data_IF_436992236979
#
_entry.id   IF_436992236979
#
_cell.length_a   1.000
_cell.length_b   1.000
_cell.length_c   1.000
_cell.angle_alpha   90.00
_cell.angle_beta   90.00
_cell.angle_gamma   90.00
#
_symmetry.space_group_name_H-M   'P 1'
#
loop_
_entity.id
_entity.type
_entity.pdbx_description
1 polymer ?
#
# COMPACT_ATOMS: atom_id res chain seq x y z
N UNK A 1 -10.79 21.55 5.26
CA UNK A 1 -11.01 21.25 6.42
C UNK A 1 -10.71 22.06 7.96
N UNK A 2 -10.64 22.39 9.16
CA UNK A 2 -9.55 22.39 10.07
C UNK A 2 -10.13 21.34 11.37
N UNK A 3 -11.00 20.66 11.09
CA UNK A 3 -11.22 19.04 12.54
C UNK A 3 -10.27 18.87 13.06
N UNK A 4 -9.97 18.67 14.10
CA UNK A 4 -9.12 17.98 14.73
C UNK A 4 -9.47 17.58 15.89
N UNK A 5 -10.63 17.48 16.28
CA UNK A 5 -11.06 16.58 17.41
C UNK A 5 -12.62 15.85 16.75
N UNK A 6 -12.14 14.42 16.68
CA UNK A 6 -13.17 13.56 16.38
C UNK A 6 -13.75 12.43 17.77
N UNK A 7 -13.56 12.80 18.74
CA UNK A 7 -13.96 12.37 19.84
C UNK A 7 -14.93 12.54 20.17
N UNK A 8 -16.21 12.77 19.56
CA UNK A 8 -17.64 12.46 19.53
C UNK A 8 -17.73 10.99 18.68
N UNK A 9 -16.82 10.96 17.50
CA UNK A 9 -17.07 9.78 16.64
C UNK A 9 -17.16 8.38 17.64
N UNK A 10 -16.27 7.88 19.32
CA UNK A 10 -16.60 7.01 20.04
C UNK A 10 -17.39 6.44 20.44
N UNK A 11 -18.72 7.03 20.38
CA UNK A 11 -20.12 6.56 20.98
C UNK A 11 -20.98 6.29 19.56
N UNK A 12 -20.68 5.88 18.27
CA UNK A 12 -21.25 5.67 17.39
C UNK A 12 -20.70 3.95 16.65
N UNK A 13 -21.12 3.22 17.69
CA UNK A 13 -20.20 1.10 17.91
C UNK A 13 -20.75 1.09 16.23
N UNK A 14 -21.90 1.24 15.86
CA UNK A 14 -22.26 0.89 14.40
C UNK A 14 -22.24 1.61 13.14
N UNK A 15 -20.75 2.37 13.09
CA UNK A 15 -20.38 3.61 12.26
C UNK A 15 -19.76 2.25 11.11
N UNK A 16 -20.16 2.36 10.04
CA UNK A 16 -19.85 1.77 8.83
C UNK A 16 -18.55 2.44 8.18
N UNK A 17 -18.75 3.63 7.70
CA UNK A 17 -18.51 4.05 6.90
C UNK A 17 -17.67 5.53 7.85
N UNK A 18 -16.87 6.02 7.07
CA UNK A 18 -16.63 7.65 7.27
C UNK A 18 -15.54 8.04 6.56
N UNK A 19 -15.97 9.93 6.28
CA UNK A 19 -14.97 10.79 4.83
C UNK A 19 -14.75 11.39 5.91
N UNK A 20 -13.02 11.26 6.80
CA UNK A 20 -12.55 12.09 7.71
C UNK A 20 -11.66 12.83 6.85
N UNK A 21 -11.12 12.92 5.47
CA UNK A 21 -10.30 13.39 4.52
C UNK A 21 -9.86 14.85 4.64
N UNK A 22 -9.09 15.34 4.24
CA UNK A 22 -8.30 16.38 4.07
C UNK A 22 -9.11 17.79 5.42
N UNK A 23 -8.33 17.17 6.96
CA UNK A 23 -8.41 18.01 7.96
C UNK A 23 -7.15 18.08 8.85
N UNK A 24 -7.14 18.75 9.67
CA UNK A 24 -6.13 18.53 10.31
C UNK A 24 -5.86 17.57 12.24
N UNK A 25 -6.85 16.50 11.66
CA UNK A 25 -6.90 15.38 12.68
C UNK A 25 -4.99 14.86 13.16
N UNK A 26 -4.73 14.70 14.29
CA UNK A 26 -3.94 14.31 14.35
C UNK A 26 -3.94 12.67 15.72
N UNK A 27 -4.91 12.62 15.89
CA UNK A 27 -4.92 11.60 17.11
C UNK A 27 -6.16 11.03 16.58
N UNK A 28 -6.27 9.28 16.33
CA UNK A 28 -7.88 9.01 16.23
C UNK A 28 -8.05 7.86 17.00
N UNK A 29 -7.42 7.83 18.41
CA UNK A 29 -8.20 7.39 19.49
C UNK A 29 -9.79 6.92 19.81
N UNK A 30 -10.33 7.89 19.51
CA UNK A 30 -11.55 7.81 19.18
C UNK A 30 -12.73 6.41 18.30
N UNK A 31 -11.58 6.21 17.29
CA UNK A 31 -12.14 5.21 16.65
C UNK A 31 -12.11 3.89 17.36
N UNK A 32 -11.11 3.96 18.33
CA UNK A 32 -10.74 2.21 18.72
C UNK A 32 -12.22 1.66 19.49
N UNK A 33 -12.45 0.79 18.93
CA UNK A 33 -13.64 -0.49 18.91
C UNK A 33 -14.78 0.13 18.29
N UNK A 34 -14.53 0.63 17.12
CA UNK A 34 -15.37 0.68 15.94
C UNK A 34 -15.45 -0.41 15.01
N UNK A 35 -15.31 -1.48 15.83
CA UNK A 35 -14.96 -2.66 14.67
C UNK A 35 -15.87 -2.87 13.72
N UNK A 36 -17.37 -2.28 13.42
CA UNK A 36 -18.33 -2.39 12.25
C UNK A 36 -17.53 -1.57 10.91
N UNK A 37 -16.67 -0.43 11.22
CA UNK A 37 -15.87 0.06 9.80
C UNK A 37 -15.74 -0.76 8.71
N UNK A 38 -15.98 -0.59 7.48
CA UNK A 38 -15.60 -1.21 6.54
C UNK A 38 -14.98 -0.11 5.51
N UNK A 39 -15.27 0.58 5.62
CA UNK A 39 -14.67 2.26 4.61
C UNK A 39 -14.32 3.18 5.71
N UNK A 40 -13.16 3.41 5.47
CA UNK A 40 -12.59 4.75 5.90
C UNK A 40 -11.74 5.57 5.26
N UNK A 41 -12.03 6.99 5.24
CA UNK A 41 -11.06 8.23 4.21
C UNK A 41 -10.64 8.88 5.52
N UNK A 42 -8.87 8.54 6.15
CA UNK A 42 -8.36 9.74 6.73
C UNK A 42 -7.30 10.43 5.53
N UNK A 43 -7.34 10.67 4.40
CA UNK A 43 -5.97 11.17 4.04
C UNK A 43 -6.23 12.74 3.96
N UNK A 44 -4.64 13.10 3.53
CA UNK A 44 -4.55 14.37 4.00
C UNK A 44 -4.99 15.07 5.27
N UNK A 45 -4.45 14.51 6.25
CA UNK A 45 -4.19 14.87 8.07
C UNK A 45 -3.05 14.86 8.44
N UNK A 46 -2.79 14.92 10.28
CA UNK A 46 -1.64 14.86 10.53
C UNK A 46 -1.37 13.36 11.24
N UNK A 47 -1.72 12.40 11.20
CA UNK A 47 -2.04 11.34 11.81
C UNK A 47 -0.52 10.71 11.72
N UNK A 48 -0.24 10.64 13.16
CA UNK A 48 0.83 9.62 13.24
C UNK A 48 1.12 8.16 13.23
N UNK A 49 -0.11 7.67 14.27
CA UNK A 49 -0.40 6.12 14.73
C UNK A 49 -1.78 5.90 13.58
N UNK A 50 -2.38 4.36 13.54
CA UNK A 50 -2.91 4.06 13.31
C UNK A 50 -3.42 3.06 13.99
N UNK A 51 -3.37 2.68 15.55
CA UNK A 51 -3.11 1.92 16.56
C UNK A 51 -4.63 1.39 16.83
N UNK A 52 -5.60 2.52 17.07
CA UNK A 52 -7.02 2.79 17.25
C UNK A 52 -7.78 1.51 16.06
N UNK A 53 -7.10 1.61 15.00
CA UNK A 53 -7.80 0.77 13.72
C UNK A 53 -7.43 -0.60 14.22
N UNK A 54 -6.49 -1.34 15.11
CA UNK A 54 -6.03 -2.74 15.08
C UNK A 54 -6.89 -3.79 15.60
N UNK A 55 -8.44 -3.25 15.79
CA UNK A 55 -9.61 -4.39 16.07
C UNK A 55 -10.67 -3.63 15.01
N UNK A 56 -10.58 -3.06 14.18
CA UNK A 56 -11.26 -3.04 12.90
C UNK A 56 -10.98 -3.57 11.66
N UNK A 57 -11.13 -5.29 12.06
CA UNK A 57 -11.12 -6.24 11.25
C UNK A 57 -12.40 -6.72 9.70
N UNK A 58 -13.22 -5.68 10.03
CA UNK A 58 -14.17 -5.65 8.76
C UNK A 58 -14.04 -4.87 7.77
N UNK A 59 -12.81 -4.34 7.78
CA UNK A 59 -12.10 -3.09 7.27
C UNK A 59 -12.13 -3.75 5.52
N UNK A 60 -12.84 -3.39 4.54
CA UNK A 60 -12.22 -3.15 3.01
C UNK A 60 -11.99 -2.56 2.08
N UNK A 61 -11.64 -0.99 2.26
CA UNK A 61 -11.07 0.27 2.29
C UNK A 61 -10.95 0.65 2.97
N UNK A 62 -9.27 1.66 3.00
CA UNK A 62 -8.80 2.31 3.88
C UNK A 62 -7.64 3.14 3.18
N UNK A 63 -8.08 4.65 3.45
CA UNK A 63 -7.50 6.10 2.55
C UNK A 63 -6.20 6.11 4.07
N UNK A 64 -5.31 6.19 3.97
CA UNK A 64 -4.32 7.28 4.95
C UNK A 64 -3.71 8.05 4.00
N UNK A 65 -3.17 8.02 2.63
CA UNK A 65 -2.58 9.08 2.00
C UNK A 65 -2.40 10.44 2.82
N UNK A 66 -1.10 10.47 2.39
CA UNK A 66 -1.14 12.24 3.09
C UNK A 66 -0.56 12.11 4.27
N UNK A 67 0.07 11.78 5.28
CA UNK A 67 -0.38 11.75 6.59
C UNK A 67 1.43 11.63 7.05
N UNK A 68 1.37 10.99 8.27
CA UNK A 68 2.70 10.81 9.12
C UNK A 68 2.77 9.63 9.41
N UNK A 69 2.56 8.33 9.02
CA UNK A 69 2.57 7.18 9.86
C UNK A 69 3.52 6.85 9.56
N UNK A 70 4.45 6.01 10.60
CA UNK A 70 5.35 5.32 10.46
C UNK A 70 5.53 3.65 10.78
N UNK A 71 4.27 3.28 10.89
CA UNK A 71 4.19 1.81 11.17
C UNK A 71 2.84 1.84 10.78
N UNK A 72 2.78 0.58 9.89
CA UNK A 72 1.39 -0.37 9.91
C UNK A 72 1.29 -1.77 10.19
N UNK A 73 1.52 -1.80 11.44
CA UNK A 73 2.28 -3.18 12.53
C UNK A 73 0.66 -3.54 12.75
N UNK A 74 -0.23 -2.47 13.35
CA UNK A 74 -1.71 -2.08 13.76
C UNK A 74 -2.94 -2.65 12.61
N UNK A 75 -2.37 -2.63 11.43
CA UNK A 75 -3.47 -3.34 10.28
C UNK A 75 -2.87 -4.62 9.96
N UNK A 76 -2.05 -5.56 10.94
CA UNK A 76 -1.99 -6.74 11.00
C UNK A 76 -2.99 -7.45 10.97
N UNK A 77 -4.38 -7.42 11.45
CA UNK A 77 -5.34 -7.90 11.55
C UNK A 77 -6.30 -8.05 10.54
N UNK A 78 -6.51 -6.84 9.46
CA UNK A 78 -7.51 -6.33 8.33
C UNK A 78 -7.26 -7.70 7.54
N UNK A 79 -7.87 -8.58 7.90
CA UNK A 79 -7.67 -9.97 6.39
C UNK A 79 -8.94 -10.12 5.33
N UNK A 80 -9.97 -8.94 5.96
CA UNK A 80 -11.10 -8.38 4.77
C UNK A 80 -10.51 -7.45 4.03
N UNK A 81 -9.34 -6.55 4.12
CA UNK A 81 -9.11 -5.86 3.50
C UNK A 81 -8.64 -6.05 1.46
N UNK A 82 -9.27 -5.14 0.99
CA UNK A 82 -9.37 -5.22 -0.39
C UNK A 82 -8.44 -4.03 -0.72
N UNK A 83 -8.42 -2.91 -0.51
CA UNK A 83 -8.08 -1.42 -0.89
C UNK A 83 -7.35 -0.85 0.26
N UNK A 84 -5.65 -0.65 -0.11
CA UNK A 84 -5.13 0.41 0.82
C UNK A 84 -4.67 1.35 0.37
N UNK A 85 -4.53 2.53 0.49
CA UNK A 85 -3.86 3.86 -0.13
C UNK A 85 -2.75 4.24 1.51
N UNK A 86 -1.57 3.89 1.63
CA UNK A 86 -0.20 4.71 2.24
C UNK A 86 0.45 5.79 1.87
N UNK A 87 0.29 6.17 0.42
CA UNK A 87 1.27 7.07 -0.30
C UNK A 87 0.91 8.43 0.65
N UNK A 88 2.61 8.88 0.04
CA UNK A 88 3.13 10.35 1.25
C UNK A 88 2.71 9.91 2.62
N UNK A 89 3.68 8.84 3.24
CA UNK A 89 3.83 8.99 4.70
C UNK A 89 5.10 9.04 5.22
N UNK A 90 5.26 8.18 6.15
CA UNK A 90 6.80 7.71 6.64
C UNK A 90 7.26 6.70 6.52
N UNK A 91 6.98 5.78 6.63
CA UNK A 91 6.69 4.03 6.24
C UNK A 91 8.60 4.01 5.71
N UNK A 92 9.06 2.84 7.31
CA UNK A 92 10.21 2.54 6.52
C UNK A 92 9.99 1.13 6.53
N UNK A 93 9.18 0.09 6.61
CA UNK A 93 8.56 -0.92 6.86
C UNK A 93 7.04 -1.46 6.72
N UNK A 94 6.80 -2.59 5.90
CA UNK A 94 5.73 -3.08 5.51
C UNK A 94 5.12 -4.10 5.80
N UNK A 95 5.83 -4.92 6.76
CA UNK A 95 5.86 -6.53 7.33
C UNK A 95 4.64 -6.85 7.93
N UNK A 96 3.81 -5.53 8.34
CA UNK A 96 2.51 -5.94 8.90
C UNK A 96 1.42 -6.27 7.80
N UNK A 97 1.78 -5.83 6.81
CA UNK A 97 0.64 -6.26 5.69
C UNK A 97 0.75 -7.78 4.79
N UNK A 98 1.39 -8.80 5.24
CA UNK A 98 1.57 -9.53 4.79
C UNK A 98 0.69 -10.62 4.78
N UNK A 99 -0.21 -10.56 5.94
CA UNK A 99 -1.33 -11.32 6.38
C UNK A 99 -2.51 -10.97 5.58
N UNK A 100 -2.47 -9.25 4.97
CA UNK A 100 -3.89 -8.69 4.24
C UNK A 100 -4.06 -9.35 2.75
N UNK A 101 -4.10 -10.83 2.91
CA UNK A 101 -4.14 -11.69 1.87
C UNK A 101 -5.78 -11.63 0.85
N UNK A 102 -6.29 -10.36 1.22
CA UNK A 102 -7.56 -10.17 0.03
C UNK A 102 -7.02 -8.79 -0.72
N UNK A 103 -6.09 -8.01 0.06
CA UNK A 103 -5.57 -6.77 -1.04
C UNK A 103 -5.26 -7.12 -2.49
N UNK A 104 -6.61 -5.98 -3.06
CA UNK A 104 -6.30 -6.12 -4.99
C UNK A 104 -5.78 -4.79 -5.25
N UNK A 105 -5.09 -3.51 -4.39
CA UNK A 105 -4.87 -2.31 -4.62
C UNK A 105 -3.99 -1.92 -3.27
N UNK A 106 -2.48 -1.95 -3.54
CA UNK A 106 -1.96 -1.08 -2.59
C UNK A 106 -1.07 0.26 -3.06
N UNK A 107 -1.48 1.15 -2.62
CA UNK A 107 -0.58 1.70 -2.63
C UNK A 107 0.49 2.54 -1.48
N UNK A 108 1.91 2.63 -1.76
CA UNK A 108 2.84 2.91 -1.24
C UNK A 108 3.80 3.82 -1.43
N UNK A 109 3.14 4.66 -2.51
CA UNK A 109 4.10 5.56 -3.04
C UNK A 109 4.57 6.73 -2.30
N UNK A 110 5.88 7.22 -2.50
CA UNK A 110 6.36 8.93 -1.51
C UNK A 110 6.71 8.13 -0.29
N UNK A 111 7.42 7.25 0.11
CA UNK A 111 7.37 6.11 1.59
C UNK A 111 8.87 6.30 1.78
N UNK A 112 9.49 5.96 3.02
CA UNK A 112 11.21 5.61 2.85
C UNK A 112 11.50 3.82 3.15
N UNK A 113 10.81 3.35 2.18
CA UNK A 113 10.51 1.58 2.24
C UNK A 113 12.19 1.49 1.48
N UNK A 114 12.99 -0.07 1.98
CA UNK A 114 14.09 -0.16 1.52
C UNK A 114 13.77 -1.55 0.99
N UNK A 115 12.72 -1.92 1.40
CA UNK A 115 12.19 -3.68 0.46
C UNK A 115 10.74 -3.47 1.08
N UNK A 116 10.22 -4.17 -0.33
CA UNK A 116 8.10 -4.55 0.33
C UNK A 116 8.70 -6.15 -0.03
N UNK A 117 9.02 -7.15 0.95
CA UNK A 117 9.00 -8.64 0.62
C UNK A 117 7.63 -9.06 1.46
N UNK A 118 6.96 -8.12 2.29
CA UNK A 118 5.40 -8.78 2.34
C UNK A 118 4.57 -8.84 1.57
N UNK A 119 5.02 -8.07 -0.09
CA UNK A 119 4.02 -8.13 -1.02
C UNK A 119 4.07 -9.33 -1.75
N UNK A 120 5.10 -10.13 -1.79
CA UNK A 120 4.73 -11.64 -2.10
C UNK A 120 4.04 -12.30 -1.67
N UNK A 121 3.66 -12.42 -0.39
CA UNK A 121 2.68 -13.00 -0.14
C UNK A 121 1.07 -12.49 -0.16
N UNK A 122 0.87 -11.45 -1.28
CA UNK A 122 -0.53 -10.89 -1.49
C UNK A 122 -1.24 -11.42 -3.03
N UNK A 123 -1.01 -12.40 -3.13
CA UNK A 123 -1.40 -13.27 -4.31
C UNK A 123 -2.57 -12.77 -4.92
N UNK A 124 -3.65 -12.00 -4.50
CA UNK A 124 -4.45 -11.27 -5.05
C UNK A 124 -4.51 -9.98 -5.47
N UNK A 125 -3.32 -9.55 -5.32
CA UNK A 125 -3.03 -7.90 -5.46
C UNK A 125 -3.03 -8.06 -7.19
N UNK A 126 -3.64 -7.28 -7.56
CA UNK A 126 -3.81 -6.27 -8.90
C UNK A 126 -3.29 -5.80 -9.49
N UNK A 127 -2.89 -4.39 -8.72
CA UNK A 127 -2.16 -3.45 -8.34
C UNK A 127 -1.30 -3.11 -7.29
N UNK A 128 0.11 -2.61 -7.84
CA UNK A 128 1.07 -1.89 -6.47
C UNK A 128 1.54 -1.08 -7.48
N UNK A 129 1.45 -0.19 -6.18
CA UNK A 129 2.30 1.45 -5.94
C UNK A 129 3.14 1.22 -5.23
N UNK A 130 4.84 1.49 -5.37
CA UNK A 130 5.95 1.34 -4.65
C UNK A 130 6.98 2.53 -5.17
N UNK A 131 6.51 3.69 -6.02
CA UNK A 131 7.22 4.23 -6.73
C UNK A 131 7.70 5.69 -5.61
N UNK A 132 8.66 5.94 -5.98
CA UNK A 132 9.58 7.10 -4.69
C UNK A 132 9.62 6.44 -3.26
N UNK A 133 10.04 5.22 -3.50
CA UNK A 133 11.11 5.28 -2.17
C UNK A 133 12.41 4.50 -2.36
N UNK A 134 13.09 3.74 -1.31
CA UNK A 134 14.66 3.16 -2.07
C UNK A 134 14.46 2.17 -1.67
N UNK A 135 13.49 1.06 -2.73
CA UNK A 135 13.59 -0.33 -2.50
C UNK A 135 15.21 -0.56 -3.84
N UNK A 136 16.01 -1.99 -3.54
CA UNK A 136 16.99 -2.06 -4.08
C UNK A 136 16.47 -3.38 -5.11
N UNK A 137 15.64 -3.95 -4.54
CA UNK A 137 14.89 -5.44 -4.86
C UNK A 137 13.99 -5.74 -4.81
N UNK A 138 13.00 -6.25 -5.61
CA UNK A 138 12.20 -6.81 -5.75
C UNK A 138 11.61 -8.42 -5.11
N UNK A 139 10.64 -8.44 -4.25
CA UNK A 139 10.87 -10.06 -3.69
C UNK A 139 9.75 -10.95 -5.25
N UNK A 140 10.68 -12.20 -4.87
CA UNK A 140 10.31 -13.13 -6.06
C UNK A 140 8.52 -13.39 -5.82
N UNK A 141 7.87 -12.94 -6.96
CA UNK A 141 6.14 -12.90 -6.46
C UNK A 141 6.24 -14.29 -7.48
N UNK A 142 5.18 -14.92 -7.15
CA UNK A 142 4.48 -16.38 -7.41
C UNK A 142 3.85 -16.04 -8.86
N UNK A 143 3.90 -17.40 -9.45
CA UNK A 143 3.22 -17.70 -10.62
C UNK A 143 1.81 -17.18 -10.08
N UNK A 144 1.50 -17.60 -9.24
CA UNK A 144 -0.14 -17.33 -8.74
C UNK A 144 -0.74 -16.27 -8.36
N UNK A 145 0.25 -14.80 -8.41
CA UNK A 145 0.19 -13.75 -7.97
C UNK A 145 -0.58 -12.99 -9.18
N UNK A 146 -1.87 -12.16 -9.36
CA UNK A 146 -2.76 -11.53 -10.18
C UNK A 146 -2.13 -10.50 -10.38
N UNK A 147 -0.89 -9.99 -10.06
CA UNK A 147 -0.78 -8.39 -10.34
C UNK A 147 -0.20 -8.07 -12.00
N UNK A 148 -1.11 -6.78 -12.00
CA UNK A 148 -1.23 -6.34 -13.27
C UNK A 148 -0.74 -5.52 -13.84
N UNK A 149 -0.48 -4.24 -12.85
CA UNK A 149 -0.10 -3.18 -13.26
C UNK A 149 1.20 -2.80 -11.92
N UNK A 150 2.62 -2.45 -11.87
CA UNK A 150 3.30 -2.72 -11.13
C UNK A 150 4.42 -0.98 -11.73
N UNK A 151 4.26 0.28 -10.33
CA UNK A 151 4.90 1.10 -10.47
C UNK A 151 5.68 1.04 -9.37
N UNK A 152 7.01 1.22 -9.77
CA UNK A 152 8.52 1.29 -9.03
C UNK A 152 9.23 2.29 -9.55
N UNK A 153 8.59 3.56 -9.54
CA UNK A 153 9.56 4.36 -10.44
C UNK A 153 10.23 5.23 -9.37
N UNK A 154 11.26 5.78 -9.54
CA UNK A 154 11.82 6.50 -8.51
C UNK A 154 12.21 5.79 -7.50
N UNK A 155 12.92 4.25 -7.85
CA UNK A 155 14.08 3.58 -6.39
C UNK A 155 15.10 3.65 -6.95
N UNK A 156 15.99 2.41 -6.14
CA UNK A 156 17.16 2.36 -6.09
C UNK A 156 17.06 0.50 -6.83
N UNK A 157 16.23 -0.15 -7.86
CA UNK A 157 16.07 -1.22 -8.15
C UNK A 157 17.36 -1.21 -9.01
N UNK A 158 18.29 -2.50 -8.92
CA UNK A 158 19.19 -3.03 -9.96
C UNK A 158 18.33 -4.66 -10.66
N UNK A 159 17.96 -4.92 -10.08
CA UNK A 159 17.02 -6.46 -10.31
C UNK A 159 15.46 -6.07 -10.45
N UNK A 160 15.10 -6.61 -11.54
CA UNK A 160 13.49 -6.47 -11.67
C UNK A 160 12.82 -8.35 -12.22
N UNK A 161 14.15 -9.17 -12.02
CA UNK A 161 13.80 -10.51 -11.75
C UNK A 161 12.14 -10.83 -11.09
N UNK A 162 12.16 -10.60 -10.20
CA UNK A 162 11.04 -10.45 -9.13
C UNK A 162 9.78 -10.84 -10.00
N UNK A 163 9.48 -9.69 -10.75
CA UNK A 163 8.35 -9.80 -12.11
C UNK A 163 7.92 -11.19 -13.02
N UNK A 164 9.23 -11.46 -13.29
CA UNK A 164 9.28 -13.05 -14.09
C UNK A 164 8.42 -13.72 -14.03
N UNK A 165 6.90 -14.00 -15.50
CA UNK A 165 6.50 -14.79 -15.56
C UNK A 165 5.53 -14.52 -15.21
N UNK A 166 4.97 -13.34 -14.43
CA UNK A 166 3.46 -13.10 -14.02
C UNK A 166 2.64 -13.21 -15.15
N UNK A 167 1.46 -13.89 -14.49
CA UNK A 167 0.34 -14.52 -16.15
C UNK A 167 -0.41 -13.11 -16.24
N UNK A 168 -0.95 -12.19 -15.52
CA UNK A 168 -1.63 -11.38 -15.51
C UNK A 168 -1.25 -9.81 -15.71
N UNK A 169 0.40 -9.65 -15.83
CA UNK A 169 1.17 -8.62 -15.74
C UNK A 169 1.00 -7.81 -17.31
N UNK A 170 0.31 -6.93 -17.44
CA UNK A 170 0.59 -5.80 -18.38
C UNK A 170 1.24 -4.47 -18.63
N UNK A 171 1.17 -3.83 -17.25
CA UNK A 171 1.91 -2.69 -17.28
C UNK A 171 3.33 -2.56 -16.30
N UNK A 172 4.20 -2.17 -16.32
CA UNK A 172 5.36 -1.92 -15.60
C UNK A 172 6.18 -0.08 -15.85
N UNK A 173 6.15 0.00 -14.82
CA UNK A 173 6.84 1.54 -14.79
C UNK A 173 8.03 1.20 -13.48
N UNK A 174 9.21 0.96 -14.58
CA UNK A 174 10.32 1.07 -13.47
C UNK A 174 11.58 2.58 -13.50
N UNK A 175 10.69 3.60 -14.67
CA UNK A 175 11.45 4.66 -14.62
C UNK A 175 12.28 5.33 -13.55
N UNK A 176 13.30 5.99 -13.94
CA UNK A 176 14.37 6.45 -12.58
C UNK A 176 15.10 5.38 -11.63
N UNK A 177 15.24 4.26 -12.22
CA UNK A 177 16.24 3.37 -11.01
C UNK A 177 17.20 2.69 -11.97
N UNK A 178 18.04 3.73 -12.23
CA UNK A 178 19.69 3.54 -13.08
C UNK A 178 20.72 2.91 -12.86
N UNK A 179 20.20 1.77 -11.75
CA UNK A 179 21.09 0.58 -11.32
C UNK A 179 20.49 -0.57 -12.68
N UNK A 180 19.04 -0.12 -13.22
CA UNK A 180 18.59 -1.46 -14.00
C UNK A 180 19.62 -1.60 -15.39
N UNK A 181 20.26 -2.90 -15.76
CA UNK A 181 20.68 -2.71 -17.07
C UNK A 181 20.11 -3.87 -17.81
N UNK A 182 19.20 -4.44 -17.25
CA UNK A 182 18.03 -5.75 -18.19
C UNK A 182 16.76 -5.63 -17.86
N UNK A 183 15.99 -6.24 -18.66
CA UNK A 183 14.96 -6.15 -18.24
C UNK A 183 14.15 -7.18 -19.25
N UNK A 184 15.06 -8.32 -19.21
CA UNK A 184 14.78 -9.76 -20.20
C UNK A 184 13.88 -10.61 -19.34
N UNK A 185 14.10 -10.69 -18.23
CA UNK A 185 12.98 -11.45 -17.00
C UNK A 185 11.43 -10.72 -17.81
N UNK A 186 11.42 -9.62 -18.50
CA UNK A 186 9.66 -9.53 -18.59
C UNK A 186 9.31 -10.53 -19.77
N UNK A 187 10.43 -11.07 -20.44
CA UNK A 187 10.00 -11.79 -21.52
C UNK A 187 8.65 -12.86 -21.69
N UNK A 188 9.05 -13.65 -20.22
CA UNK A 188 7.91 -14.35 -19.94
C UNK A 188 6.44 -13.53 -19.65
N UNK A 189 6.62 -12.48 -19.45
CA UNK A 189 5.01 -11.79 -19.17
C UNK A 189 4.18 -11.65 -20.23
N UNK A 190 3.39 -12.75 -20.73
CA UNK A 190 3.12 -12.49 -22.34
C UNK A 190 2.03 -11.82 -22.37
N UNK A 191 1.36 -11.18 -21.22
CA UNK A 191 0.21 -9.93 -21.00
C UNK A 191 1.00 -8.74 -21.59
N UNK A 192 2.10 -8.51 -20.96
CA UNK A 192 2.56 -7.53 -21.09
C UNK A 192 2.29 -6.08 -22.41
N UNK A 193 1.32 -5.00 -21.83
CA UNK A 193 1.28 -4.20 -23.03
C UNK A 193 2.43 -2.66 -23.04
N UNK A 194 2.69 -2.33 -21.69
CA UNK A 194 3.54 -1.21 -21.66
C UNK A 194 4.30 -1.39 -20.90
N UNK A 195 5.76 -1.25 -20.66
CA UNK A 195 7.14 -0.96 -19.88
C UNK A 195 7.40 0.57 -20.06
N UNK A 196 7.90 1.35 -19.06
CA UNK A 196 8.38 2.80 -18.73
C UNK A 196 9.86 2.44 -18.44
N UNK A 197 10.66 2.82 -18.54
CA UNK A 197 11.58 1.96 -18.24
C UNK A 197 13.24 3.33 -18.71
N UNK A 198 12.61 4.75 -18.18
CA UNK A 198 13.18 6.12 -18.88
C UNK A 198 14.58 6.15 -17.72
N UNK A 199 15.76 6.57 -18.24
CA UNK A 199 16.05 6.81 -17.09
C UNK A 199 17.20 6.00 -16.32
N UNK A 200 16.67 4.54 -16.87
CA UNK A 200 17.13 3.30 -16.25
C UNK A 200 18.52 2.93 -16.45
#
# INVERSE_FOLDING_TARGET
NSISNIGALSNYSGLKTADLSRNAITAIDALDGLTKLTALDLSENDITSVSALAKCTEMTELELASNRITSVAPLSGMRALTKLDLSKNALTDVSGLGSCLQLTELRLSDNQLENVDSAASLVNLTYLDMSHNLVKELPPFTETCRLQQFYGSYNQLSDISGLAGLPELNYVDVDYNTDITDIECLKACQNLVQVNAFGT
#
